data_IF_587194133979
#
_entry.id   IF_587194133979
#
_cell.length_a   1.000
_cell.length_b   1.000
_cell.length_c   1.000
_cell.angle_alpha   90.00
_cell.angle_beta   90.00
_cell.angle_gamma   90.00
#
_symmetry.space_group_name_H-M   'P 1'
#
loop_
_entity.id
_entity.type
_entity.pdbx_description
1 polymer ?
#
# COMPACT_ATOMS: atom_id res chain seq x y z
N UNK A 1 -16.79 6.72 0.76
CA UNK A 1 -15.41 6.52 1.28
C UNK A 1 -15.95 7.14 2.76
N UNK A 2 -15.76 6.71 3.60
CA UNK A 2 -15.72 6.90 5.50
C UNK A 2 -14.81 8.26 5.65
N UNK A 3 -14.97 8.95 6.94
CA UNK A 3 -14.21 9.92 7.24
C UNK A 3 -12.92 9.71 7.82
N UNK A 4 -13.10 8.36 8.44
CA UNK A 4 -11.39 7.72 8.41
C UNK A 4 -10.76 7.52 7.52
N UNK A 5 -11.21 6.91 6.06
CA UNK A 5 -10.19 6.87 5.03
C UNK A 5 -9.53 8.36 4.88
N UNK A 6 -10.74 9.13 4.67
CA UNK A 6 -10.84 10.24 3.88
C UNK A 6 -9.27 11.22 5.25
N UNK A 7 -9.36 10.71 6.43
CA UNK A 7 -8.38 11.69 7.37
C UNK A 7 -7.07 10.77 7.09
N UNK A 8 -7.02 9.83 6.62
CA UNK A 8 -5.92 8.78 6.97
C UNK A 8 -5.42 9.18 5.75
N UNK A 9 -5.64 9.05 4.41
CA UNK A 9 -5.47 9.38 3.60
C UNK A 9 -4.92 10.46 3.28
N UNK A 10 -5.18 11.93 3.88
CA UNK A 10 -4.99 13.24 4.04
C UNK A 10 -3.35 12.90 4.37
N UNK A 11 -3.38 12.39 5.70
CA UNK A 11 -2.39 11.80 7.03
C UNK A 11 -1.13 11.38 6.20
N UNK A 12 -1.43 10.48 5.25
CA UNK A 12 -0.32 9.53 4.28
C UNK A 12 0.24 10.86 3.17
N UNK A 13 -0.87 11.55 2.34
CA UNK A 13 -0.29 12.20 0.88
C UNK A 13 0.50 13.37 1.98
N UNK A 14 0.50 13.67 3.33
CA UNK A 14 1.69 14.87 3.84
C UNK A 14 2.60 14.18 4.25
N UNK A 15 2.86 12.98 4.84
CA UNK A 15 3.92 12.41 5.50
C UNK A 15 4.70 12.13 4.31
N UNK A 16 4.61 11.34 3.28
CA UNK A 16 4.67 10.51 1.81
C UNK A 16 4.96 11.04 1.37
N UNK A 17 4.02 12.12 0.48
CA UNK A 17 3.84 13.05 -0.96
C UNK A 17 3.27 11.89 -1.77
N UNK A 18 2.71 11.17 -1.61
CA UNK A 18 1.74 10.04 -2.28
C UNK A 18 0.96 10.68 -3.09
N UNK A 19 0.41 10.57 -4.00
CA UNK A 19 -0.62 10.68 -4.76
C UNK A 19 -2.15 10.68 -4.83
N UNK A 20 -3.06 11.41 -4.48
CA UNK A 20 -4.09 11.15 -3.97
C UNK A 20 -4.67 9.85 -3.99
N UNK A 21 -4.75 9.13 -5.21
CA UNK A 21 -5.08 7.82 -5.43
C UNK A 21 -4.63 6.81 -4.84
N UNK A 22 -3.38 7.07 -4.41
CA UNK A 22 -2.11 5.50 -4.09
C UNK A 22 -2.42 5.65 -2.04
N UNK A 23 -3.16 7.20 -1.81
CA UNK A 23 -3.47 7.43 -0.23
C UNK A 23 -4.21 7.01 -0.37
N UNK A 24 -5.55 7.17 -1.12
CA UNK A 24 -7.11 6.70 -0.48
C UNK A 24 -6.70 5.42 -0.61
N UNK A 25 -6.15 4.24 -1.55
CA UNK A 25 -5.93 2.81 -1.77
C UNK A 25 -4.98 2.59 -0.45
N UNK A 26 -4.07 3.09 0.06
CA UNK A 26 -3.14 2.75 1.15
C UNK A 26 -4.01 3.02 2.48
N UNK A 27 -4.64 4.19 2.71
CA UNK A 27 -5.52 4.25 3.78
C UNK A 27 -6.75 3.43 3.62
N UNK A 28 -7.37 2.91 2.35
CA UNK A 28 -8.35 2.47 2.60
C UNK A 28 -7.95 0.85 2.93
N UNK A 29 -6.75 0.07 3.07
CA UNK A 29 -5.77 -1.10 3.37
C UNK A 29 -6.05 -1.05 4.60
N UNK A 30 -5.41 -0.14 5.17
CA UNK A 30 -5.04 0.04 6.61
C UNK A 30 -6.24 0.10 7.34
N UNK A 31 -7.19 0.79 7.15
CA UNK A 31 -8.62 1.06 8.08
C UNK A 31 -9.57 -0.02 7.36
N UNK A 32 -9.20 -0.74 6.33
CA UNK A 32 -9.83 -1.80 6.31
C UNK A 32 -9.01 -3.41 6.88
N UNK A 33 -8.25 -3.34 8.00
CA UNK A 33 -7.09 -4.20 8.70
C UNK A 33 -6.65 -5.56 7.76
N UNK A 34 -6.27 -4.90 6.21
CA UNK A 34 -6.01 -5.86 5.35
C UNK A 34 -4.05 -6.14 5.84
N UNK A 35 -4.23 -7.22 6.02
CA UNK A 35 -3.03 -8.33 6.09
C UNK A 35 -1.91 -7.82 5.14
N UNK A 36 -2.07 -7.65 4.21
CA UNK A 36 -1.06 -7.32 2.90
C UNK A 36 -1.45 -6.30 1.95
N UNK A 37 -0.64 -5.67 1.66
CA UNK A 37 -1.19 -5.08 -0.26
C UNK A 37 -0.53 -5.20 -1.66
N UNK A 38 -1.03 -5.92 -2.05
CA UNK A 38 -0.06 -6.42 -3.35
C UNK A 38 0.11 -5.19 -4.60
N UNK A 39 0.85 -4.40 -5.26
CA UNK A 39 1.58 -3.21 -5.50
C UNK A 39 2.18 -3.26 -6.63
N UNK A 40 2.28 -2.68 -7.76
CA UNK A 40 3.90 -2.48 -8.59
C UNK A 40 4.36 -1.22 -8.14
N UNK A 41 3.99 -0.61 -7.00
CA UNK A 41 4.50 0.65 -6.55
C UNK A 41 5.61 0.35 -5.12
N UNK A 42 6.89 -0.25 -5.83
CA UNK A 42 8.05 -0.48 -4.82
C UNK A 42 8.03 0.91 -3.71
N UNK A 43 7.64 1.77 -3.95
CA UNK A 43 8.15 2.98 -2.63
C UNK A 43 7.00 3.10 -1.78
N UNK A 44 5.54 2.06 -1.26
CA UNK A 44 5.16 2.17 -0.62
C UNK A 44 5.60 1.48 1.08
N UNK A 45 6.39 0.41 0.24
CA UNK A 45 7.07 -0.19 1.88
C UNK A 45 7.74 0.60 2.65
N UNK A 46 8.12 2.20 2.53
CA UNK A 46 8.03 2.75 3.49
C UNK A 46 7.20 3.04 4.73
N UNK A 47 5.51 2.31 4.15
CA UNK A 47 4.94 2.41 4.73
C UNK A 47 5.09 1.11 5.90
N UNK A 48 5.20 1.61 7.13
CA UNK A 48 5.53 0.69 8.58
C UNK A 48 4.61 -0.52 8.45
N UNK A 49 3.08 0.09 8.92
CA UNK A 49 2.11 -0.96 9.25
C UNK A 49 1.46 -1.17 8.58
N UNK A 50 2.01 -2.19 7.25
CA UNK A 50 1.00 -2.83 6.25
C UNK A 50 2.26 -3.31 5.54
N UNK A 51 1.87 -4.83 5.31
CA UNK A 51 2.96 -5.71 4.44
C UNK A 51 2.92 -5.36 3.02
N UNK A 52 3.76 -4.81 2.56
CA UNK A 52 3.75 -5.08 0.83
C UNK A 52 4.34 -5.29 0.17
N UNK A 53 3.62 -6.26 -0.72
CA UNK A 53 3.62 -7.81 -1.38
C UNK A 53 3.95 -6.72 -2.93
N UNK A 54 5.10 -6.64 -3.54
CA UNK A 54 5.56 -6.46 -4.84
C UNK A 54 5.08 -7.07 -5.94
N UNK A 55 4.36 -7.00 -6.64
CA UNK A 55 3.84 -7.88 -7.76
C UNK A 55 5.34 -8.55 -9.01
N UNK A 56 6.20 -7.67 -9.20
CA UNK A 56 7.05 -8.24 -10.00
C UNK A 56 8.32 -9.20 -9.11
N UNK A 57 8.36 -8.71 -7.91
CA UNK A 57 9.09 -9.38 -6.67
C UNK A 57 8.42 -10.88 -6.72
N UNK A 58 7.21 -11.00 -6.65
CA UNK A 58 6.28 -12.49 -6.35
C UNK A 58 6.21 -13.02 -7.74
N UNK A 59 6.42 -12.44 -8.57
CA UNK A 59 6.48 -13.13 -10.20
C UNK A 59 8.13 -13.90 -10.47
N UNK A 60 8.81 -13.01 -10.06
CA UNK A 60 10.31 -13.42 -10.58
C UNK A 60 11.12 -13.97 -8.85
N UNK A 61 10.72 -13.93 -7.89
CA UNK A 61 10.84 -14.89 -6.95
C UNK A 61 10.43 -16.59 -7.12
N UNK A 62 9.36 -16.82 -7.57
CA UNK A 62 9.16 -18.09 -8.35
C UNK A 62 9.52 -18.84 -9.60
N UNK A 63 10.33 -18.09 -9.91
CA UNK A 63 11.28 -18.56 -11.44
C UNK A 63 12.56 -20.14 -11.03
N UNK A 64 11.99 -20.23 -9.72
CA UNK A 64 13.50 -21.40 -9.36
C UNK A 64 12.46 -22.54 -8.41
N UNK A 65 11.30 -22.83 -9.28
CA UNK A 65 10.90 -24.39 -8.65
C UNK A 65 9.80 -25.09 -9.66
N UNK A 66 10.72 -24.52 -10.83
CA UNK A 66 10.04 -25.88 -12.02
C UNK A 66 11.11 -26.01 -13.11
#
# INVERSE_FOLDING_TARGET
MSSEIAELSAQLRADYTFRTPDSIQLATAINGGAMAFLTKNKRFSIVSNLQILVLDELLYSQAFLI
#
